data_IF_310539786745
#
_entry.id   IF_310539786745
#
_cell.length_a   1.000
_cell.length_b   1.000
_cell.length_c   1.000
_cell.angle_alpha   90.00
_cell.angle_beta   90.00
_cell.angle_gamma   90.00
#
_symmetry.space_group_name_H-M   'P 1'
#
loop_
_entity.id
_entity.type
_entity.pdbx_description
1 polymer ?
#
# COMPACT_ATOMS: atom_id res chain seq x y z
N UNK A 1 -17.19 5.23 -21.42
CA UNK A 1 -16.44 4.81 -20.14
C UNK A 1 -17.21 3.78 -19.01
N UNK A 2 -17.91 3.09 -19.25
CA UNK A 2 -18.61 2.38 -18.33
C UNK A 2 -18.59 0.70 -18.75
N UNK A 3 -17.89 -0.41 -19.25
CA UNK A 3 -17.84 -1.28 -19.75
C UNK A 3 -16.12 -2.15 -18.91
N UNK A 4 -15.73 -1.28 -18.22
CA UNK A 4 -14.14 -1.43 -17.52
C UNK A 4 -15.23 -2.47 -16.10
N UNK A 5 -16.13 -1.85 -15.42
CA UNK A 5 -16.76 -2.72 -14.25
C UNK A 5 -17.77 -3.72 -15.11
N UNK A 6 -16.80 -4.69 -15.27
CA UNK A 6 -17.93 -6.14 -15.14
C UNK A 6 -18.11 -6.33 -13.43
N UNK A 7 -19.43 -7.02 -13.57
CA UNK A 7 -19.64 -7.14 -11.66
C UNK A 7 -18.64 -8.55 -11.88
N UNK A 8 -18.01 -8.37 -10.71
CA UNK A 8 -16.96 -9.31 -10.86
C UNK A 8 -18.01 -10.25 -9.22
N UNK A 9 -18.01 -11.42 -9.77
CA UNK A 9 -18.91 -12.55 -9.00
C UNK A 9 -18.36 -11.94 -7.73
N UNK A 10 -19.33 -11.50 -6.74
CA UNK A 10 -18.97 -11.35 -4.87
C UNK A 10 -17.85 -12.56 -4.43
N UNK A 11 -18.00 -13.42 -5.07
CA UNK A 11 -16.91 -14.62 -4.44
C UNK A 11 -15.80 -14.39 -5.22
N UNK A 12 -15.33 -13.95 -6.30
CA UNK A 12 -14.08 -13.28 -6.93
C UNK A 12 -13.62 -12.34 -5.82
N UNK A 13 -14.22 -11.26 -5.18
CA UNK A 13 -13.81 -10.23 -4.28
C UNK A 13 -13.26 -10.33 -3.34
N UNK A 14 -13.72 -11.51 -2.50
CA UNK A 14 -13.30 -12.47 -1.34
C UNK A 14 -11.53 -13.18 -2.03
N UNK A 15 -11.84 -13.99 -2.63
CA UNK A 15 -10.57 -14.05 -2.97
C UNK A 15 -9.40 -13.04 -3.49
N UNK A 16 -9.31 -12.29 -3.94
CA UNK A 16 -9.11 -11.12 -4.29
C UNK A 16 -8.63 -10.72 -2.73
N UNK A 17 -9.22 -10.18 -1.44
CA UNK A 17 -9.18 -9.70 0.09
C UNK A 17 -8.37 -10.71 0.27
N UNK A 18 -8.64 -12.54 0.36
CA UNK A 18 -7.74 -12.98 1.17
C UNK A 18 -6.44 -13.08 0.66
N UNK A 19 -5.91 -12.96 -0.76
CA UNK A 19 -5.07 -12.74 -0.92
C UNK A 19 -4.26 -11.73 -0.81
N UNK A 20 -4.81 -10.62 -0.83
CA UNK A 20 -3.71 -9.09 -0.43
C UNK A 20 -3.69 -9.36 1.04
N UNK A 21 -4.61 -10.11 2.13
CA UNK A 21 -4.58 -9.94 3.56
C UNK A 21 -3.14 -10.80 4.20
N UNK A 22 -3.16 -12.14 3.09
CA UNK A 22 -2.28 -13.19 3.27
C UNK A 22 -0.86 -12.56 2.76
N UNK A 23 -0.20 -11.55 1.67
CA UNK A 23 0.40 -11.19 1.37
C UNK A 23 1.00 -9.55 1.62
N UNK A 24 0.32 -8.64 2.00
CA UNK A 24 0.42 -8.09 2.61
C UNK A 24 0.52 -8.17 4.31
N UNK A 25 -0.18 -8.98 5.34
CA UNK A 25 0.04 -9.22 6.37
C UNK A 25 1.50 -10.13 6.25
N UNK A 26 1.85 -11.17 5.39
CA UNK A 26 3.34 -12.00 5.51
C UNK A 26 4.37 -10.65 5.54
N UNK A 27 4.41 -9.87 4.49
CA UNK A 27 5.06 -8.83 4.13
C UNK A 27 5.62 -7.81 5.51
N UNK A 28 4.77 -8.04 6.66
CA UNK A 28 5.14 -6.94 7.88
C UNK A 28 5.63 -7.99 8.99
N UNK A 29 5.48 -9.38 9.02
CA UNK A 29 6.02 -10.65 9.11
C UNK A 29 7.87 -10.26 8.56
N UNK A 30 7.75 -10.80 7.38
CA UNK A 30 9.27 -10.49 6.79
C UNK A 30 9.77 -9.09 6.96
N UNK A 31 9.19 -8.25 7.12
CA UNK A 31 9.97 -6.64 7.12
C UNK A 31 10.61 -6.72 8.68
N UNK A 32 9.91 -7.10 9.77
CA UNK A 32 10.38 -7.33 10.94
C UNK A 32 11.81 -8.57 11.64
N UNK A 33 11.70 -9.46 10.23
CA UNK A 33 12.14 -10.32 10.12
C UNK A 33 13.30 -10.15 9.57
N UNK A 34 13.71 -9.50 8.60
CA UNK A 34 14.97 -8.65 8.22
C UNK A 34 15.55 -7.71 8.65
N UNK A 35 15.02 -6.90 9.50
CA UNK A 35 15.29 -5.53 10.05
C UNK A 35 15.89 -5.81 11.52
N UNK A 36 15.29 -6.64 11.87
CA UNK A 36 15.74 -7.34 13.36
C UNK A 36 17.09 -7.96 13.43
N UNK A 37 17.74 -7.53 14.62
CA UNK A 37 19.42 -7.94 14.98
C UNK A 37 20.04 -9.09 14.06
N UNK A 38 18.81 -10.62 13.90
CA UNK A 38 19.51 -11.78 13.02
C UNK A 38 19.37 -11.47 11.64
N UNK A 39 18.67 -10.14 10.89
CA UNK A 39 18.45 -10.37 9.17
C UNK A 39 19.64 -9.50 9.09
N UNK A 40 20.37 -8.26 9.96
CA UNK A 40 21.04 -7.69 9.59
C UNK A 40 20.86 -6.52 8.24
N UNK A 41 20.01 -6.40 8.12
CA UNK A 41 20.03 -5.22 6.90
C UNK A 41 19.18 -4.05 7.49
N UNK A 42 20.14 -3.02 7.22
CA UNK A 42 19.18 -1.60 7.50
C UNK A 42 17.52 -1.33 6.66
N UNK A 43 17.09 -0.64 7.51
CA UNK A 43 15.28 -0.57 7.36
C UNK A 43 15.57 -0.25 6.05
N UNK A 44 15.82 1.19 5.75
CA UNK A 44 15.69 1.93 4.54
C UNK A 44 15.58 1.14 3.14
N UNK A 45 17.36 0.35 3.26
CA UNK A 45 17.74 -0.55 2.74
C UNK A 45 16.95 -1.46 1.80
N UNK A 46 16.35 -2.09 3.13
CA UNK A 46 15.79 -3.35 2.61
C UNK A 46 14.43 -3.02 2.10
N UNK A 47 14.00 -1.63 2.59
CA UNK A 47 12.91 -1.34 1.95
C UNK A 47 13.00 -0.67 0.59
N UNK A 48 14.08 -0.25 0.29
CA UNK A 48 14.47 0.13 -1.03
C UNK A 48 14.67 -0.84 -2.35
N UNK A 49 14.93 -1.88 -1.54
CA UNK A 49 15.81 -2.82 -2.33
C UNK A 49 14.85 -3.65 -2.57
N UNK A 50 13.53 -3.96 -2.59
CA UNK A 50 12.61 -4.56 -3.07
C UNK A 50 11.10 -3.85 -3.48
N UNK A 51 11.46 -2.03 -3.50
CA UNK A 51 10.49 -1.17 -4.14
C UNK A 51 11.45 -1.15 -5.32
N UNK A 52 12.94 -1.12 -5.43
CA UNK A 52 13.55 -1.39 -6.54
C UNK A 52 13.23 -2.38 -7.52
N UNK A 53 12.79 -3.35 -6.80
CA UNK A 53 13.15 -4.92 -7.98
C UNK A 53 11.45 -5.14 -8.38
N UNK A 54 10.64 -4.55 -7.22
CA UNK A 54 9.04 -4.25 -7.71
C UNK A 54 8.81 -3.57 -8.96
N UNK A 55 9.35 -2.32 -9.08
CA UNK A 55 9.51 -1.12 -9.64
C UNK A 55 9.86 -1.79 -11.19
N UNK A 56 11.05 -2.48 -11.24
CA UNK A 56 12.28 -3.21 -11.97
C UNK A 56 10.81 -4.02 -12.99
N UNK A 57 10.56 -5.36 -12.01
CA UNK A 57 9.48 -6.21 -12.96
C UNK A 57 8.12 -5.42 -13.07
N UNK A 58 7.91 -4.56 -12.65
CA UNK A 58 6.58 -3.59 -13.09
C UNK A 58 6.71 -3.04 -14.65
N UNK A 59 8.71 -2.43 -14.44
CA UNK A 59 8.34 -1.85 -15.84
C UNK A 59 8.83 -3.23 -16.96
N UNK A 60 9.18 -4.17 -16.37
CA UNK A 60 9.63 -5.33 -17.56
C UNK A 60 8.09 -5.47 -17.81
N UNK A 61 7.43 -5.74 -17.13
CA UNK A 61 5.53 -6.30 -17.24
C UNK A 61 5.18 -5.34 -18.31
N UNK A 62 4.86 -4.07 -18.21
CA UNK A 62 4.61 -3.41 -18.69
C UNK A 62 4.98 -3.23 -20.76
N UNK A 63 6.53 -3.27 -20.34
CA UNK A 63 6.94 -3.32 -21.76
C UNK A 63 6.62 -4.75 -22.37
N UNK A 64 6.70 -5.80 -21.85
CA UNK A 64 7.25 -6.82 -22.35
C UNK A 64 5.81 -7.68 -22.89
N UNK A 65 4.55 -7.43 -21.44
CA UNK A 65 3.31 -7.94 -21.40
C UNK A 65 2.28 -7.67 -22.31
N UNK A 66 2.47 -6.00 -21.69
CA UNK A 66 0.99 -5.32 -21.78
C UNK A 66 1.29 -4.14 -23.48
N UNK A 67 2.72 -4.06 -23.99
CA UNK A 67 3.25 -3.24 -25.28
C UNK A 67 3.05 -2.16 -25.10
N UNK A 68 2.87 -1.63 -23.71
CA UNK A 68 2.49 0.11 -23.55
C UNK A 68 3.67 0.91 -24.07
N UNK A 69 3.64 2.07 -24.74
CA UNK A 69 4.81 2.65 -24.10
C UNK A 69 4.64 3.50 -23.14
N UNK A 70 5.77 3.20 -22.32
CA UNK A 70 5.61 4.51 -21.17
C UNK A 70 6.32 5.66 -21.65
N UNK A 71 5.19 6.63 -22.31
CA UNK A 71 5.27 8.10 -22.88
C UNK A 71 5.65 8.93 -21.45
N UNK A 72 6.54 9.46 -21.23
CA UNK A 72 6.82 9.97 -19.63
C UNK A 72 7.43 11.53 -20.09
N UNK A 73 5.91 12.59 -20.00
CA UNK A 73 6.68 13.51 -20.02
C UNK A 73 7.29 14.43 -19.45
N UNK A 74 8.36 15.47 -19.34
CA UNK A 74 9.45 15.87 -19.13
C UNK A 74 8.87 16.52 -17.72
N UNK A 75 7.61 17.40 -18.28
CA UNK A 75 7.33 18.21 -16.96
C UNK A 75 6.51 17.93 -15.69
N UNK A 76 6.29 16.18 -16.14
CA UNK A 76 5.61 15.20 -14.56
C UNK A 76 6.70 14.26 -14.23
N UNK A 77 7.69 14.01 -14.75
CA UNK A 77 9.04 13.57 -14.17
C UNK A 77 9.35 14.39 -12.67
N UNK A 78 9.37 15.56 -12.55
CA UNK A 78 9.75 15.86 -11.18
C UNK A 78 9.07 15.55 -10.01
N UNK A 79 7.22 15.83 -10.24
CA UNK A 79 6.13 15.42 -9.53
C UNK A 79 6.10 14.22 -9.18
N UNK A 80 5.95 13.19 -10.36
CA UNK A 80 6.53 12.05 -10.33
C UNK A 80 7.20 11.29 -9.21
N UNK A 81 8.49 12.00 -9.37
CA UNK A 81 9.67 11.58 -8.55
C UNK A 81 9.21 11.62 -7.01
N UNK A 82 8.92 13.46 -7.19
CA UNK A 82 8.69 13.72 -5.57
C UNK A 82 7.75 13.17 -5.14
N UNK A 83 6.79 12.66 -5.77
CA UNK A 83 5.46 12.09 -5.11
C UNK A 83 5.44 9.98 -4.66
N UNK A 84 6.43 9.69 -5.94
CA UNK A 84 7.05 8.49 -5.74
C UNK A 84 7.72 8.03 -4.68
N UNK A 85 8.78 9.04 -3.98
CA UNK A 85 9.78 9.22 -3.15
C UNK A 85 8.54 9.16 -1.78
N UNK A 86 8.27 10.53 -1.75
CA UNK A 86 7.71 10.35 -0.49
C UNK A 86 6.50 9.49 0.31
N UNK A 87 5.63 8.97 -1.26
CA UNK A 87 4.74 7.77 -0.66
C UNK A 87 5.54 6.60 -0.44
N UNK A 88 6.99 6.55 -0.98
CA UNK A 88 7.98 5.26 -0.65
C UNK A 88 7.99 5.61 0.52
N UNK A 89 9.20 6.90 0.89
CA UNK A 89 9.70 6.88 2.20
C UNK A 89 8.72 7.04 3.38
N UNK A 90 7.34 7.28 3.34
CA UNK A 90 6.68 7.87 4.41
C UNK A 90 5.48 6.71 4.33
N UNK A 91 5.39 5.83 3.12
CA UNK A 91 4.46 4.90 3.59
C UNK A 91 5.44 3.51 3.94
N UNK A 92 6.03 2.27 2.93
CA UNK A 92 6.61 1.40 3.44
C UNK A 92 8.04 1.70 4.03
N UNK A 93 9.15 2.83 3.76
CA UNK A 93 10.10 3.09 4.42
C UNK A 93 9.42 3.45 5.94
N UNK A 94 8.92 4.24 6.24
CA UNK A 94 8.02 4.47 7.39
C UNK A 94 8.01 3.13 8.30
N UNK A 95 7.21 2.45 8.02
CA UNK A 95 6.75 1.22 8.35
C UNK A 95 8.39 0.22 8.63
N UNK A 96 9.36 -0.07 7.67
CA UNK A 96 10.40 -0.62 8.02
C UNK A 96 11.05 0.02 9.24
N UNK A 97 11.06 1.50 9.14
CA UNK A 97 11.90 1.94 10.00
C UNK A 97 10.90 1.64 11.58
N UNK A 98 9.69 2.13 11.39
CA UNK A 98 8.98 1.88 12.84
C UNK A 98 8.82 0.31 13.45
N UNK A 99 9.01 -0.17 12.18
CA UNK A 99 9.07 -2.30 12.99
C UNK A 99 10.40 -2.42 13.53
N UNK A 100 11.54 -1.57 13.30
CA UNK A 100 12.83 -1.53 14.75
C UNK A 100 12.11 -2.11 15.93
N UNK A 101 11.42 -0.64 16.17
CA UNK A 101 11.03 -0.10 17.29
C UNK A 101 9.55 -1.00 18.06
N UNK A 102 8.82 -1.61 16.81
CA UNK A 102 7.69 -1.95 17.34
C UNK A 102 7.33 -3.44 16.82
N UNK A 103 7.12 -4.22 17.46
CA UNK A 103 6.59 -6.08 16.52
C UNK A 103 5.33 -5.11 15.04
N UNK A 104 5.52 -6.72 14.58
CA UNK A 104 5.02 -6.94 12.71
C UNK A 104 3.45 -6.89 13.33
N UNK A 105 2.87 -7.43 14.26
CA UNK A 105 1.81 -7.31 14.55
C UNK A 105 1.03 -6.08 14.90
N UNK A 106 2.09 -5.37 15.76
CA UNK A 106 1.03 -3.63 15.85
C UNK A 106 1.22 -3.08 14.79
N UNK A 107 2.57 -3.12 13.93
CA UNK A 107 2.41 -2.32 12.71
C UNK A 107 1.44 -2.68 11.86
N UNK A 108 1.09 -4.14 11.69
CA UNK A 108 0.03 -4.20 10.70
C UNK A 108 -1.46 -3.96 11.18
N UNK A 109 -1.56 -3.47 12.73
CA UNK A 109 -3.22 -3.10 13.15
C UNK A 109 -2.97 -1.83 13.14
N UNK A 110 -2.35 -0.48 13.17
CA UNK A 110 -1.63 0.68 12.86
C UNK A 110 -2.54 0.94 11.14
N UNK A 111 -1.36 0.00 10.73
CA UNK A 111 -2.05 0.49 9.02
C UNK A 111 -3.34 -0.61 8.68
N UNK A 112 -3.85 -1.37 9.35
CA UNK A 112 -5.28 -1.84 9.34
C UNK A 112 -6.36 -0.44 9.24
N UNK A 113 -6.15 0.34 10.06
CA UNK A 113 -6.52 1.73 10.48
C UNK A 113 -6.48 3.11 9.28
N UNK A 114 -5.65 2.52 8.25
CA UNK A 114 -5.59 3.43 7.05
C UNK A 114 -6.84 3.94 6.89
N UNK A 115 -8.11 3.09 6.62
CA UNK A 115 -9.53 3.63 5.85
C UNK A 115 -9.86 4.68 6.67
N UNK A 116 -9.47 4.86 8.41
CA UNK A 116 -10.45 5.43 9.11
C UNK A 116 -9.19 6.76 9.36
N UNK A 117 -8.28 6.45 8.72
CA UNK A 117 -7.06 8.35 8.20
C UNK A 117 -7.76 9.02 6.69
N UNK A 118 -7.58 7.89 5.88
CA UNK A 118 -8.35 8.62 4.56
C UNK A 118 -9.69 8.87 4.71
N UNK A 119 -10.77 8.23 5.19
CA UNK A 119 -12.20 8.96 5.73
C UNK A 119 -11.67 10.20 6.20
N UNK A 120 -10.69 10.46 7.12
CA UNK A 120 -10.45 11.91 8.01
C UNK A 120 -10.17 12.60 6.86
N UNK A 121 -9.48 11.97 6.09
CA UNK A 121 -8.25 13.30 5.15
C UNK A 121 -9.68 14.00 3.98
N UNK A 122 -10.36 12.92 3.81
CA UNK A 122 -11.43 13.08 2.69
C UNK A 122 -12.55 14.02 3.26
N UNK A 123 -12.60 13.96 4.36
CA UNK A 123 -13.87 14.81 4.96
C UNK A 123 -13.17 16.20 5.46
N UNK A 124 -12.00 16.19 5.58
CA UNK A 124 -11.09 17.24 6.08
C UNK A 124 -10.34 18.51 4.30
N UNK A 125 -10.92 17.75 3.21
CA UNK A 125 -10.65 18.14 1.74
C UNK A 125 -11.70 18.38 1.33
N UNK A 126 -12.95 17.15 1.33
CA UNK A 126 -13.90 17.78 0.25
C UNK A 126 -15.05 18.38 1.48
N UNK A 127 -15.07 18.73 2.75
CA UNK A 127 -16.24 19.42 3.67
C UNK A 127 -17.62 18.93 3.59
N UNK A 128 -17.04 17.72 3.33
CA UNK A 128 -18.32 16.78 3.22
C UNK A 128 -18.33 15.81 4.12
N UNK A 129 -19.25 15.44 4.99
CA UNK A 129 -19.81 14.49 6.04
C UNK A 129 -19.44 13.06 5.33
N UNK A 130 -19.32 12.08 6.03
CA UNK A 130 -19.29 10.75 5.34
C UNK A 130 -21.04 10.17 5.58
N UNK A 131 -21.03 9.36 4.58
CA UNK A 131 -22.64 8.66 4.82
C UNK A 131 -22.86 8.18 6.11
N UNK A 132 -23.21 7.78 6.95
CA UNK A 132 -24.01 7.44 8.45
C UNK A 132 -23.44 5.39 8.04
N UNK A 133 -24.04 5.28 6.82
CA UNK A 133 -23.83 3.81 6.86
C UNK A 133 -22.13 3.23 6.12
N UNK A 134 -21.86 4.38 5.92
CA UNK A 134 -19.92 4.37 5.78
C UNK A 134 -19.52 4.36 7.23
N UNK A 135 -20.02 5.38 7.97
CA UNK A 135 -19.25 5.29 9.23
C UNK A 135 -19.70 4.29 10.23
N UNK A 136 -20.69 3.45 9.77
CA UNK A 136 -21.36 2.08 10.86
C UNK A 136 -20.24 0.80 10.13
N UNK A 137 -20.06 0.77 8.66
CA UNK A 137 -19.41 -0.16 8.20
C UNK A 137 -17.80 0.28 8.91
N UNK A 138 -17.32 1.34 8.47
CA UNK A 138 -15.62 1.70 9.64
C UNK A 138 -15.51 1.44 11.22
N UNK A 139 -16.59 1.83 11.87
CA UNK A 139 -16.83 1.10 13.28
C UNK A 139 -16.58 -0.56 13.65
N UNK A 140 -18.10 -1.16 12.55
CA UNK A 140 -17.63 -2.58 12.29
C UNK A 140 -16.22 -3.05 12.05
N UNK A 141 -15.61 -2.51 10.71
CA UNK A 141 -14.44 -3.23 10.79
C UNK A 141 -13.26 -2.70 11.24
N UNK A 142 -13.53 -2.02 12.31
CA UNK A 142 -12.10 -1.63 13.46
C UNK A 142 -12.49 -2.58 14.69
N UNK A 143 -13.38 -3.12 14.65
CA UNK A 143 -13.98 -3.33 16.09
C UNK A 143 -13.76 -5.06 15.79
N UNK A 144 -13.50 -5.72 14.38
CA UNK A 144 -13.29 -7.23 14.38
C UNK A 144 -11.51 -7.21 14.03
#
# INVERSE_FOLDING_TARGET
MNSLFKTVRPISGYVHLMVIYLVWGSTYLAIRIGVQDSGGFPPLIMASSRGLVGSFILFVLIKSVWGQRLTLERTHLKLLAITGLLLFMCGTGGVSFAETMVGSGFAALIIGGTPLMVATIETTIDRKYPSALFIVSLIIGLAG
#
